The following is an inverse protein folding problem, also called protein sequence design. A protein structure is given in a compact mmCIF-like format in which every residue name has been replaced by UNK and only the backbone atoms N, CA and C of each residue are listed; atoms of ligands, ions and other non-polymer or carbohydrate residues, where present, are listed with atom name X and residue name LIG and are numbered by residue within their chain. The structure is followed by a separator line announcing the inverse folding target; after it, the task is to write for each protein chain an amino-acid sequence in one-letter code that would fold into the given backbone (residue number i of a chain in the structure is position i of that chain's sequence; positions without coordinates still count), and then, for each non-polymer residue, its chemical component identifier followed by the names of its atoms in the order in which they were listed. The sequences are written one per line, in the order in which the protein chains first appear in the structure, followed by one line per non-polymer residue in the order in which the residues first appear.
data_IF_868512641168
#
_entry.id   IF_868512641168
#
_cell.length_a   1.000
_cell.length_b   1.000
_cell.length_c   1.000
_cell.angle_alpha   90.00
_cell.angle_beta   90.00
_cell.angle_gamma   90.00
#
_symmetry.space_group_name_H-M   'P 1'
#
loop_
_entity.id
_entity.type
_entity.pdbx_description
1 polymer ?
#
# COMPACT_ATOMS: atom_id res chain seq x y z
N UNK A 1 24.75 -12.05 -12.80
CA UNK A 1 24.53 -11.22 -14.27
C UNK A 1 26.22 -10.91 -14.98
N UNK A 2 27.25 -10.21 -13.71
CA UNK A 2 27.98 -9.65 -14.28
C UNK A 2 29.24 -10.42 -15.41
N UNK A 3 29.33 -12.17 -14.88
CA UNK A 3 30.31 -12.99 -15.51
C UNK A 3 29.10 -14.11 -16.22
N UNK A 4 28.45 -13.97 -17.14
CA UNK A 4 27.16 -15.14 -18.06
C UNK A 4 28.61 -16.10 -18.66
N UNK A 5 27.80 -17.60 -18.08
CA UNK A 5 28.11 -18.28 -18.77
C UNK A 5 28.02 -18.36 -20.32
N UNK A 6 29.32 -18.92 -21.42
CA UNK A 6 28.63 -19.31 -23.18
C UNK A 6 28.74 -17.57 -24.00
N UNK A 7 28.72 -16.38 -23.19
CA UNK A 7 28.07 -15.13 -23.79
C UNK A 7 30.17 -14.80 -24.23
N UNK A 8 30.37 -14.01 -25.35
CA UNK A 8 31.35 -14.05 -25.82
C UNK A 8 31.75 -12.51 -25.61
N UNK A 9 32.87 -11.64 -25.34
CA UNK A 9 32.77 -9.76 -25.55
C UNK A 9 31.83 -8.88 -25.72
N UNK A 10 31.83 -8.86 -27.02
CA UNK A 10 31.36 -7.70 -27.77
C UNK A 10 29.50 -7.61 -27.51
N UNK A 11 28.40 -9.46 -27.35
CA UNK A 11 27.55 -9.44 -27.20
C UNK A 11 27.25 -9.18 -25.93
N UNK A 12 28.11 -9.49 -25.18
CA UNK A 12 28.27 -9.24 -23.34
C UNK A 12 28.31 -7.67 -23.09
N UNK A 13 28.90 -7.08 -23.65
CA UNK A 13 29.32 -5.73 -23.60
C UNK A 13 27.96 -4.85 -23.79
N UNK A 14 27.40 -5.13 -24.84
CA UNK A 14 26.26 -4.53 -25.22
C UNK A 14 25.35 -4.24 -24.36
N UNK A 15 24.90 -5.40 -24.03
CA UNK A 15 24.09 -6.08 -23.02
C UNK A 15 23.86 -5.36 -21.55
N UNK A 16 25.55 -5.77 -21.13
CA UNK A 16 25.87 -4.76 -19.66
C UNK A 16 25.40 -2.72 -20.12
N UNK A 17 26.01 -2.17 -21.19
CA UNK A 17 26.09 -1.37 -21.66
C UNK A 17 24.72 -1.00 -21.49
N UNK A 18 23.46 -1.61 -22.34
CA UNK A 18 22.16 -1.21 -22.19
C UNK A 18 21.69 -1.10 -20.60
N UNK A 19 22.07 -2.18 -19.91
CA UNK A 19 21.86 -2.46 -18.21
C UNK A 19 22.01 -1.29 -17.57
N UNK A 20 23.76 -0.87 -17.52
CA UNK A 20 23.98 0.38 -16.48
C UNK A 20 23.41 1.62 -17.36
N UNK A 21 22.65 2.01 -18.27
CA UNK A 21 22.69 3.07 -19.16
C UNK A 21 21.01 3.20 -18.48
N UNK A 22 20.31 2.00 -17.67
CA UNK A 22 19.11 1.69 -17.70
C UNK A 22 19.20 1.48 -16.22
N UNK A 23 20.13 1.96 -15.07
CA UNK A 23 19.58 1.62 -13.65
C UNK A 23 19.70 0.35 -13.52
N UNK A 24 20.75 -0.77 -13.82
CA UNK A 24 21.08 -1.91 -13.84
C UNK A 24 20.28 -2.94 -14.24
N UNK A 25 19.00 -2.65 -15.27
CA UNK A 25 18.06 -3.17 -15.46
C UNK A 25 18.43 -3.67 -17.76
N UNK A 26 18.22 -4.87 -17.55
CA UNK A 26 18.29 -4.76 -19.22
C UNK A 26 17.08 -6.07 -19.38
N UNK A 27 16.32 -5.50 -20.69
CA UNK A 27 14.69 -6.19 -20.80
C UNK A 27 15.36 -7.13 -22.25
N UNK A 28 15.35 -8.44 -21.35
CA UNK A 28 15.69 -9.28 -23.06
C UNK A 28 14.59 -9.64 -23.97
N UNK A 29 14.84 -10.33 -25.00
CA UNK A 29 13.51 -10.52 -25.78
C UNK A 29 12.77 -11.75 -25.08
N UNK A 30 11.83 -11.82 -25.20
CA UNK A 30 10.36 -12.43 -24.67
C UNK A 30 10.00 -12.20 -23.07
N UNK A 31 10.18 -11.51 -22.73
CA UNK A 31 10.14 -10.54 -21.02
C UNK A 31 10.99 -11.08 -19.69
N UNK A 32 12.03 -11.76 -20.34
CA UNK A 32 13.28 -12.50 -18.95
C UNK A 32 13.90 -10.97 -18.90
N UNK A 33 13.40 -10.56 -17.96
CA UNK A 33 13.80 -9.07 -17.25
C UNK A 33 15.39 -9.30 -16.62
N UNK A 34 16.71 -9.03 -16.58
CA UNK A 34 17.79 -9.27 -16.07
C UNK A 34 17.84 -7.36 -15.33
N UNK A 35 17.78 -7.40 -13.70
CA UNK A 35 17.98 -6.71 -13.13
C UNK A 35 18.92 -6.81 -12.22
N UNK A 36 20.34 -5.93 -11.56
CA UNK A 36 21.22 -6.32 -11.20
C UNK A 36 20.66 -5.52 -9.71
N UNK A 37 19.75 -4.96 -9.03
CA UNK A 37 19.36 -4.43 -8.01
C UNK A 37 18.53 -5.42 -7.23
N UNK A 38 17.53 -6.38 -8.18
CA UNK A 38 17.10 -7.47 -7.86
C UNK A 38 18.06 -8.52 -7.41
N UNK A 39 19.12 -8.54 -8.26
CA UNK A 39 20.20 -9.77 -8.00
C UNK A 39 20.92 -9.47 -6.40
N UNK A 40 21.48 -8.24 -5.94
CA UNK A 40 21.64 -7.69 -4.92
C UNK A 40 21.27 -7.77 -3.90
N UNK A 41 19.56 -7.26 -3.59
CA UNK A 41 18.27 -7.44 -3.12
C UNK A 41 18.10 -8.75 -2.47
N UNK A 42 18.51 -10.11 -3.11
CA UNK A 42 17.58 -11.33 -3.17
C UNK A 42 17.76 -12.05 -2.11
N UNK A 43 19.07 -11.59 -1.53
CA UNK A 43 19.27 -12.66 0.42
C UNK A 43 18.36 -11.59 0.92
N UNK A 44 18.26 -10.29 0.95
CA UNK A 44 18.00 -9.82 1.83
C UNK A 44 16.25 -10.02 1.96
N UNK A 45 15.58 -10.00 0.18
CA UNK A 45 14.04 -10.68 -0.04
C UNK A 45 14.03 -11.51 0.64
N UNK A 46 14.78 -12.60 0.59
CA UNK A 46 14.48 -13.87 0.83
C UNK A 46 14.66 -13.75 2.10
N UNK A 47 15.24 -13.48 2.75
CA UNK A 47 15.50 -13.48 4.35
C UNK A 47 14.12 -13.16 5.29
N UNK A 48 13.23 -12.26 4.64
CA UNK A 48 11.94 -11.92 4.77
C UNK A 48 10.48 -12.24 4.07
N UNK A 49 10.95 -12.61 2.68
CA UNK A 49 9.74 -13.05 1.87
C UNK A 49 8.77 -14.49 2.66
N UNK A 50 8.99 -15.10 3.64
CA UNK A 50 8.12 -16.04 3.96
C UNK A 50 7.56 -15.19 5.44
N UNK A 51 7.94 -14.72 6.63
CA UNK A 51 7.35 -13.67 7.58
C UNK A 51 6.65 -12.63 6.62
N UNK A 52 7.30 -11.80 5.84
CA UNK A 52 6.24 -10.78 4.74
C UNK A 52 4.80 -11.36 4.11
N UNK A 53 5.21 -12.58 3.70
CA UNK A 53 3.73 -13.22 2.81
C UNK A 53 2.65 -13.81 4.36
N UNK A 54 3.15 -13.93 5.40
CA UNK A 54 2.27 -14.27 6.63
C UNK A 54 1.96 -13.46 7.08
N UNK A 55 2.50 -12.16 7.36
CA UNK A 55 2.30 -11.18 7.74
C UNK A 55 1.13 -9.81 6.88
N UNK A 56 1.19 -9.98 5.17
CA UNK A 56 0.95 -9.66 4.43
C UNK A 56 0.56 -10.58 3.19
N UNK A 57 -0.48 -11.22 3.43
CA UNK A 57 -0.89 -12.31 2.56
C UNK A 57 -1.53 -11.58 0.90
N UNK A 58 -1.34 -12.11 -0.41
CA UNK A 58 -1.60 -11.60 -1.66
C UNK A 58 -3.47 -12.00 -1.71
N UNK A 59 -3.68 -13.21 -1.12
CA UNK A 59 -4.83 -13.57 -1.72
C UNK A 59 -5.88 -13.11 -0.76
N UNK A 60 -7.48 -13.11 -0.89
CA UNK A 60 -8.61 -12.71 0.04
C UNK A 60 -8.32 -13.89 1.49
N UNK A 61 -7.57 -14.48 1.51
CA UNK A 61 -7.25 -15.55 2.65
C UNK A 61 -7.00 -14.29 4.09
N UNK A 62 -7.44 -14.85 5.04
CA UNK A 62 -7.81 -14.03 5.99
C UNK A 62 -5.61 -13.62 6.35
N UNK A 63 -5.33 -13.35 6.33
CA UNK A 63 -4.10 -12.89 6.93
C UNK A 63 -4.15 -12.39 7.92
N UNK A 64 -2.97 -12.05 9.14
CA UNK A 64 -3.30 -11.35 10.76
C UNK A 64 -3.68 -10.34 10.81
N UNK A 65 -3.72 -9.17 9.67
CA UNK A 65 -4.36 -7.79 9.93
C UNK A 65 -5.70 -7.91 9.46
N UNK A 66 -6.01 -8.58 8.16
CA UNK A 66 -7.66 -8.56 7.79
C UNK A 66 -8.62 -9.54 9.11
N UNK A 67 -8.10 -10.41 9.54
CA UNK A 67 -8.26 -11.19 10.88
C UNK A 67 -8.64 -9.82 11.92
N UNK A 68 -7.51 -9.05 12.31
CA UNK A 68 -7.49 -8.22 13.24
C UNK A 68 -8.82 -6.96 13.16
N UNK A 69 -8.50 -6.55 11.45
CA UNK A 69 -9.36 -5.61 11.10
C UNK A 69 -10.86 -6.02 11.48
N UNK A 70 -11.23 -7.42 11.01
CA UNK A 70 -12.80 -7.93 10.94
C UNK A 70 -13.07 -8.12 12.31
N UNK A 71 -12.36 -8.42 13.72
CA UNK A 71 -12.62 -8.48 14.57
C UNK A 71 -12.98 -7.26 14.87
N UNK A 72 -12.33 -6.62 15.48
CA UNK A 72 -12.58 -5.40 16.25
C UNK A 72 -13.75 -4.84 16.37
N UNK A 73 -14.65 -4.41 17.26
CA UNK A 73 -15.93 -3.82 17.30
C UNK A 73 -16.28 -3.14 18.18
N UNK A 74 -17.03 -2.19 17.66
CA UNK A 74 -17.55 -1.07 19.04
C UNK A 74 -18.94 -1.83 19.80
N UNK A 75 -19.02 -3.19 19.50
CA UNK A 75 -20.31 -3.79 19.51
C UNK A 75 -21.52 -3.42 19.88
N UNK A 76 -21.62 -1.66 19.13
CA UNK A 76 -22.94 -1.59 18.97
C UNK A 76 -24.61 -2.32 18.04
N UNK A 77 -23.98 -3.33 17.95
CA UNK A 77 -25.36 -4.46 17.77
C UNK A 77 -25.76 -4.75 19.15
N UNK A 78 -24.92 -5.28 20.05
CA UNK A 78 -25.67 -5.62 21.31
C UNK A 78 -26.20 -4.49 21.78
N UNK A 79 -25.65 -3.56 21.93
CA UNK A 79 -26.20 -2.04 22.52
C UNK A 79 -27.57 -1.65 22.00
N UNK A 80 -27.84 -1.80 20.66
CA UNK A 80 -28.88 -1.64 19.73
C UNK A 80 -30.18 -2.04 20.57
N UNK A 81 -29.63 -3.85 21.09
CA UNK A 81 -31.03 -3.93 21.85
C UNK A 81 -31.07 -3.70 22.99
N UNK A 82 -30.58 -3.00 23.75
CA UNK A 82 -30.53 -2.92 25.13
C UNK A 82 -30.83 -1.30 25.30
N UNK A 83 -30.33 -0.35 24.03
CA UNK A 83 -30.39 1.00 24.18
C UNK A 83 -31.31 1.70 23.00
N UNK A 84 -32.56 0.97 23.10
CA UNK A 84 -33.73 1.76 21.85
C UNK A 84 -33.38 3.27 21.72
N UNK A 85 -33.61 3.62 22.57
CA UNK A 85 -33.33 5.35 22.69
C UNK A 85 -32.33 6.05 21.50
N UNK A 86 -31.43 5.66 21.78
CA UNK A 86 -30.25 5.97 21.14
C UNK A 86 -29.71 4.73 19.59
N UNK A 87 -31.04 4.03 19.23
CA UNK A 87 -30.58 3.13 18.39
C UNK A 87 -29.97 3.94 17.17
N UNK A 88 -30.15 4.83 16.48
CA UNK A 88 -29.71 5.78 15.29
C UNK A 88 -28.41 6.02 15.32
N UNK A 89 -27.94 6.60 16.68
CA UNK A 89 -26.46 6.48 16.92
C UNK A 89 -25.56 5.53 16.99
N UNK A 90 -26.36 4.65 17.33
CA UNK A 90 -25.45 3.27 17.22
C UNK A 90 -25.45 2.84 16.27
N UNK A 91 -26.34 2.58 15.26
CA UNK A 91 -26.29 2.20 13.64
C UNK A 91 -25.21 3.17 12.77
N UNK A 92 -25.40 4.71 13.25
CA UNK A 92 -24.11 5.55 12.70
C UNK A 92 -22.96 5.14 12.93
N UNK A 93 -22.80 5.29 14.20
CA UNK A 93 -21.48 4.11 14.54
C UNK A 93 -21.04 2.67 13.81
N UNK A 94 -21.90 1.85 13.80
CA UNK A 94 -21.60 0.72 13.20
C UNK A 94 -21.49 0.99 11.41
N UNK A 95 -22.18 2.12 10.87
CA UNK A 95 -21.57 2.82 9.63
C UNK A 95 -19.88 3.02 9.70
N UNK A 96 -20.00 3.74 10.05
CA UNK A 96 -18.80 4.51 10.59
C UNK A 96 -17.62 3.54 10.67
N UNK A 97 -17.47 2.55 11.75
CA UNK A 97 -16.66 1.30 11.68
C UNK A 97 -16.56 0.27 10.51
N UNK A 98 -17.46 -0.28 10.04
CA UNK A 98 -17.00 -0.50 8.59
C UNK A 98 -16.78 0.32 7.26
N UNK A 99 -16.93 1.55 7.15
CA UNK A 99 -16.49 2.17 6.49
C UNK A 99 -14.92 2.19 6.54
N UNK A 100 -14.90 2.51 8.32
CA UNK A 100 -13.34 2.14 8.84
C UNK A 100 -12.37 1.27 8.54
N UNK A 101 -12.71 -0.19 8.95
CA UNK A 101 -12.60 -1.38 8.06
C UNK A 101 -12.15 -1.09 6.90
N UNK A 102 -12.84 -0.89 5.88
CA UNK A 102 -12.52 -0.64 4.46
C UNK A 102 -11.81 -0.20 3.81
N UNK A 103 -11.43 1.00 4.62
CA UNK A 103 -10.16 2.08 4.80
C UNK A 103 -8.84 1.68 4.88
N UNK A 104 -8.73 1.29 6.31
CA UNK A 104 -7.74 0.22 6.75
C UNK A 104 -7.11 -0.91 6.08
N UNK A 105 -7.97 -1.39 5.20
CA UNK A 105 -7.73 -2.91 4.55
C UNK A 105 -7.01 -1.96 3.08
N UNK A 106 -7.36 -0.90 2.50
CA UNK A 106 -7.13 -0.17 1.17
C UNK A 106 -5.64 0.12 1.46
N UNK A 107 -5.38 1.23 3.24
CA UNK A 107 -4.13 1.22 3.76
C UNK A 107 -3.36 0.48 3.42
N UNK A 108 -3.37 -0.60 4.37
CA UNK A 108 -2.00 -1.68 4.15
C UNK A 108 -2.09 -2.14 2.89
N UNK A 109 -3.02 -2.10 2.03
CA UNK A 109 -2.87 -3.20 0.32
C UNK A 109 -1.50 -2.13 -0.65
N UNK A 110 -2.12 -1.00 0.17
CA UNK A 110 -1.27 0.29 -0.72
C UNK A 110 0.44 0.34 -0.22
N UNK A 111 0.02 -0.05 1.09
CA UNK A 111 2.03 0.39 1.46
C UNK A 111 2.61 -0.80 1.67
N UNK A 112 1.81 -2.24 1.88
CA UNK A 112 2.42 -3.37 1.71
C UNK A 112 3.60 -3.48 0.30
N UNK A 113 3.23 -2.96 -0.99
CA UNK A 113 3.46 -2.86 -2.02
C UNK A 113 4.75 -2.22 -1.97
N UNK A 114 5.07 -0.81 -1.38
CA UNK A 114 5.50 0.25 -1.58
C UNK A 114 6.74 -0.09 -0.33
N UNK A 115 6.59 -1.01 0.62
CA UNK A 115 7.53 -1.33 2.21
C UNK A 115 8.10 -2.36 1.18
N UNK A 116 7.52 -3.92 0.84
CA UNK A 116 8.81 -4.73 0.06
C UNK A 116 9.33 -4.29 -1.04
N UNK A 117 8.89 -3.23 -1.90
CA UNK A 117 9.50 -2.76 -2.96
C UNK A 117 10.89 -2.01 -2.69
N UNK A 118 10.88 -1.57 -1.80
CA UNK A 118 12.27 -0.52 -0.99
C UNK A 118 13.21 -1.20 -1.02
N UNK A 119 13.15 -2.14 -0.30
CA UNK A 119 14.46 -3.35 -0.31
C UNK A 119 14.89 -3.01 -1.72
N UNK A 120 14.36 -3.55 -2.50
CA UNK A 120 15.03 -3.47 -3.98
C UNK A 120 15.29 -1.76 -4.91
N UNK A 121 14.94 -1.00 -4.24
CA UNK A 121 14.46 0.73 -4.49
C UNK A 121 15.97 1.11 -3.83
N UNK A 122 15.87 1.16 -2.67
CA UNK A 122 17.02 1.71 -1.92
C UNK A 122 18.63 1.21 -2.56
N UNK A 123 18.78 -0.26 -2.83
CA UNK A 123 19.78 -0.32 -3.66
C UNK A 123 20.41 -0.08 -4.92
N UNK A 124 18.67 0.21 -5.69
CA UNK A 124 18.86 1.18 -6.70
C UNK A 124 19.44 2.28 -6.80
N UNK A 125 19.01 2.99 -6.01
CA UNK A 125 19.44 4.31 -5.32
C UNK A 125 20.91 4.51 -5.16
N UNK A 126 21.49 3.42 -4.35
CA UNK A 126 22.87 3.64 -4.13
C UNK A 126 23.55 2.82 -5.05
N UNK A 127 23.17 2.18 -6.09
CA UNK A 127 24.12 1.74 -7.30
C UNK A 127 23.95 3.40 -8.57
N UNK A 128 23.26 4.05 -8.26
CA UNK A 128 23.11 5.00 -9.31
C UNK A 128 24.43 5.48 -9.87
N UNK A 129 25.57 6.09 -8.95
CA UNK A 129 26.50 6.28 -9.16
C UNK A 129 27.47 5.59 -10.05
N UNK A 130 27.26 4.40 -9.80
CA UNK A 130 28.20 3.48 -10.30
C UNK A 130 27.46 2.92 -11.67
N UNK A 131 26.52 2.98 -12.19
CA UNK A 131 25.86 2.81 -13.24
C UNK A 131 26.40 4.05 -14.34
N UNK A 132 25.97 5.70 -13.56
CA UNK A 132 26.40 7.12 -14.24
C UNK A 132 28.02 6.26 -14.77
N UNK A 133 28.75 6.15 -13.53
CA UNK A 133 30.10 6.10 -13.78
C UNK A 133 30.46 4.93 -14.71
N UNK A 134 30.30 3.75 -14.89
CA UNK A 134 30.09 2.54 -16.04
C UNK A 134 29.57 3.26 -17.04
N UNK A 135 28.57 3.92 -17.42
CA UNK A 135 27.72 4.39 -18.70
C UNK A 135 28.89 5.07 -19.32
N UNK A 136 29.58 5.53 -18.92
CA UNK A 136 30.50 6.62 -19.79
C UNK A 136 31.75 5.87 -20.28
N UNK A 137 32.18 4.66 -19.90
CA UNK A 137 32.73 3.62 -20.07
C UNK A 137 32.97 3.30 -21.95
N UNK A 138 34.35 3.41 -22.89
CA UNK A 138 33.95 3.20 -23.61
C UNK A 138 35.28 2.84 -24.39
N UNK A 139 36.05 2.00 -25.52
CA UNK A 139 36.76 1.45 -25.88
C UNK A 139 37.07 0.34 -26.01
N UNK A 140 38.99 0.13 -26.39
CA UNK A 140 39.40 -1.19 -25.80
C UNK A 140 39.31 -1.23 -24.40
N UNK A 141 38.48 -2.69 -23.73
CA UNK A 141 38.73 -3.30 -22.59
C UNK A 141 37.83 -2.91 -21.96
N UNK A 142 36.62 -2.05 -22.22
CA UNK A 142 35.67 -1.35 -21.59
C UNK A 142 34.58 -2.21 -21.13
N UNK A 143 34.70 -3.89 -21.11
CA UNK A 143 33.68 -4.76 -20.69
C UNK A 143 34.59 -4.94 -19.25
N UNK A 144 35.87 -5.32 -19.32
CA UNK A 144 36.41 -5.27 -17.79
C UNK A 144 36.31 -4.41 -16.91
N UNK A 145 36.75 -2.73 -17.33
CA UNK A 145 36.53 -1.59 -17.01
C UNK A 145 35.04 -1.20 -16.31
N UNK A 146 34.03 -1.55 -16.62
CA UNK A 146 32.66 -1.70 -16.21
C UNK A 146 32.34 -2.69 -15.64
N UNK A 147 33.10 -4.00 -15.36
CA UNK A 147 32.84 -4.86 -14.51
C UNK A 147 33.63 -4.40 -13.30
N UNK A 148 34.57 -3.95 -13.09
CA UNK A 148 35.17 -3.30 -12.01
C UNK A 148 34.57 -2.68 -11.14
N UNK A 149 34.12 -1.30 -12.43
CA UNK A 149 33.43 -0.33 -11.32
C UNK A 149 32.73 -0.62 -11.06
N UNK A 150 31.62 -2.00 -11.10
CA UNK A 150 30.39 -2.72 -10.53
C UNK A 150 31.09 -2.92 -9.41
N UNK A 151 31.75 -3.85 -9.63
CA UNK A 151 32.48 -5.13 -8.70
C UNK A 151 33.10 -3.92 -7.51
N UNK A 152 33.54 -3.04 -7.67
CA UNK A 152 34.16 -1.88 -6.28
C UNK A 152 33.38 -1.34 -5.64
N UNK A 153 32.45 -0.90 -6.57
CA UNK A 153 31.22 -0.02 -5.73
C UNK A 153 30.80 -0.85 -4.84
N UNK A 154 29.89 -1.98 -5.43
CA UNK A 154 29.28 -3.02 -4.27
C UNK A 154 30.03 -3.49 -3.44
N UNK A 155 31.70 -4.06 -3.20
CA UNK A 155 32.52 -4.31 -2.83
C UNK A 155 32.73 -3.18 -1.30
N UNK A 156 32.74 -1.61 -1.85
CA UNK A 156 32.82 -0.68 -0.70
C UNK A 156 31.93 -0.46 -0.08
N UNK A 157 30.70 -0.31 -0.47
CA UNK A 157 29.13 -0.17 -0.04
C UNK A 157 28.11 -0.70 0.15
N UNK A 158 28.46 -2.51 -0.10
CA UNK A 158 27.98 -3.57 0.58
C UNK A 158 27.35 -3.35 1.72
N UNK A 159 27.84 -2.77 2.81
CA UNK A 159 27.33 -3.38 4.15
C UNK A 159 26.71 -1.99 4.31
N UNK A 160 26.92 -0.68 4.45
CA UNK A 160 26.27 0.56 3.83
C UNK A 160 24.80 0.22 3.19
N UNK A 161 24.76 0.08 2.01
CA UNK A 161 23.98 -0.18 1.01
C UNK A 161 22.75 -1.48 1.61
N UNK A 162 22.76 -2.34 2.26
CA UNK A 162 22.25 -3.65 2.64
C UNK A 162 21.84 -2.63 4.13
N UNK A 163 22.07 -2.29 4.82
CA UNK A 163 21.68 -1.56 6.35
C UNK A 163 21.03 -0.62 5.59
N UNK A 164 21.02 0.27 4.54
CA UNK A 164 20.06 1.66 4.17
C UNK A 164 18.85 0.68 3.96
N UNK A 165 18.96 -0.02 3.18
CA UNK A 165 17.83 -1.14 2.26
C UNK A 165 16.36 -1.72 3.59
N UNK A 166 17.14 -2.32 4.69
CA UNK A 166 17.01 -2.77 5.61
C UNK A 166 15.70 -1.68 6.77
N UNK A 167 16.99 -0.47 7.05
CA UNK A 167 16.49 0.67 8.02
C UNK A 167 15.17 1.24 7.23
N UNK A 168 15.22 1.45 5.86
CA UNK A 168 14.45 2.12 5.06
C UNK A 168 13.01 1.40 5.14
N UNK A 169 13.15 0.07 4.99
CA UNK A 169 11.85 -0.93 4.95
C UNK A 169 11.49 -0.97 6.41
N UNK A 170 12.11 -0.90 7.19
CA UNK A 170 11.82 -0.93 9.06
C UNK A 170 11.01 0.71 9.54
N UNK A 171 11.25 1.40 8.64
CA UNK A 171 10.76 2.97 9.05
C UNK A 171 9.35 2.97 8.32
N UNK A 172 9.39 2.44 6.83
CA UNK A 172 8.12 2.12 5.90
C UNK A 172 7.11 1.47 7.54
N UNK A 173 7.71 0.58 7.81
CA UNK A 173 6.70 -0.53 8.26
C UNK A 173 6.20 0.75 9.64
N UNK A 174 7.24 1.02 10.58
CA UNK A 174 6.65 1.96 11.34
C UNK A 174 5.47 3.36 11.10
N UNK A 175 5.56 3.96 9.85
CA UNK A 175 5.04 4.56 9.26
C UNK A 175 3.58 3.79 9.15
N UNK A 176 3.62 2.76 8.47
CA UNK A 176 2.21 1.89 8.64
C UNK A 176 1.39 2.34 9.85
N UNK A 177 1.93 1.83 10.37
CA UNK A 177 1.57 1.51 12.18
C UNK A 177 1.15 2.60 12.56
N UNK A 178 2.09 3.80 12.26
CA UNK A 178 1.70 5.19 12.73
C UNK A 178 0.47 5.65 11.92
N UNK A 179 -0.02 5.06 10.61
CA UNK A 179 -0.81 5.70 9.84
C UNK A 179 -2.39 4.94 9.94
N UNK A 180 -2.47 3.45 10.31
CA UNK A 180 -3.28 2.74 11.36
C UNK A 180 -3.92 3.39 12.42
N UNK A 181 -2.87 3.58 13.08
CA UNK A 181 -3.06 3.82 14.51
C UNK A 181 -4.17 5.28 14.48
N UNK A 182 -3.64 6.50 13.62
CA UNK A 182 -3.94 7.74 14.11
C UNK A 182 -5.12 7.73 13.17
N UNK A 183 -5.52 6.81 11.48
CA UNK A 183 -6.49 6.64 11.22
C UNK A 183 -7.88 6.12 12.16
N UNK A 184 -7.37 5.81 12.73
CA UNK A 184 -8.50 4.74 13.57
C UNK A 184 -8.34 5.32 14.71
N UNK A 185 -8.13 6.43 15.91
CA UNK A 185 -8.64 6.93 16.89
C UNK A 185 -8.72 8.44 16.21
N UNK A 186 -8.45 8.97 15.25
CA UNK A 186 -9.06 10.12 14.60
C UNK A 186 -10.54 10.06 14.60
N UNK A 187 -10.58 8.32 13.50
CA UNK A 187 -11.94 8.31 12.80
C UNK A 187 -13.23 8.04 14.06
N UNK A 188 -12.63 7.17 15.13
CA UNK A 188 -13.29 6.17 16.36
C UNK A 188 -14.11 8.04 17.00
N UNK A 189 -12.74 8.98 17.26
CA UNK A 189 -13.05 10.13 17.87
C UNK A 189 -14.42 11.17 17.20
N UNK A 190 -13.91 11.13 15.96
CA UNK A 190 -15.05 11.84 15.49
C UNK A 190 -16.55 11.02 15.42
N UNK A 191 -16.17 10.09 15.00
CA UNK A 191 -17.32 9.41 15.08
C UNK A 191 -18.36 9.25 16.13
N UNK A 192 -17.85 9.26 17.67
CA UNK A 192 -18.27 9.25 18.90
C UNK A 192 -18.68 10.86 19.15
N UNK A 193 -18.22 11.70 19.24
CA UNK A 193 -18.53 12.75 19.05
C UNK A 193 -19.44 13.75 18.51
N UNK A 194 -19.62 13.16 16.94
CA UNK A 194 -20.91 13.23 16.15
C UNK A 194 -22.01 12.49 16.72
N UNK A 195 -21.96 11.00 17.10
CA UNK A 195 -23.10 10.70 17.49
C UNK A 195 -23.50 11.05 19.00
N UNK A 196 -22.96 11.48 19.71
CA UNK A 196 -22.81 12.65 21.04
C UNK A 196 -23.30 13.73 20.50
N UNK A 197 -23.58 14.62 19.21
CA UNK A 197 -24.34 15.49 18.82
C UNK A 197 -25.37 15.58 19.24
N UNK A 198 -26.22 15.88 20.16
CA UNK A 198 -27.69 16.32 20.51
C UNK A 198 -27.79 17.62 20.03
N UNK A 199 -27.55 18.38 19.82
CA UNK A 199 -27.30 19.20 19.38
C UNK A 199 -28.87 19.96 18.88
N UNK A 200 -29.98 20.04 19.94
CA UNK A 200 -30.44 21.75 19.54
C UNK A 200 -30.81 22.35 18.64
N UNK A 201 -30.13 22.19 17.13
CA UNK A 201 -30.35 22.29 16.22
C UNK A 201 -32.21 21.48 15.65
N UNK A 202 -32.76 22.29 16.34
CA UNK A 202 -34.32 22.10 15.48
C UNK A 202 -34.03 21.28 14.35
N UNK A 203 -35.14 20.53 14.76
CA UNK A 203 -35.10 19.66 13.29
C UNK A 203 -35.81 20.25 12.13
N UNK A 204 -35.42 20.27 11.04
CA UNK A 204 -36.25 21.36 10.51
C UNK A 204 -37.67 21.18 10.26
N UNK A 205 -38.74 22.14 10.60
CA UNK A 205 -40.06 21.52 10.79
C UNK A 205 -40.37 21.69 9.05
N UNK A 206 -40.52 20.19 9.31
CA UNK A 206 -41.17 19.50 7.87
C UNK A 206 -42.43 19.50 7.92
N UNK A 207 -43.02 19.89 8.86
CA UNK A 207 -44.51 20.14 9.35
C UNK A 207 -45.49 20.97 7.97
N UNK A 208 -45.15 21.43 7.26
CA UNK A 208 -45.83 22.17 6.31
C UNK A 208 -45.21 21.23 4.80
N UNK A 209 -44.51 20.56 4.69
CA UNK A 209 -44.04 19.63 3.68
C UNK A 209 -44.99 17.68 4.06
N UNK A 210 -44.95 17.91 5.42
CA UNK A 210 -45.77 16.71 5.56
C UNK A 210 -47.44 16.74 5.60
N UNK A 211 -47.93 17.90 5.71
CA UNK A 211 -49.27 18.59 5.55
C UNK A 211 -49.66 18.90 4.02
N UNK A 212 -48.58 19.03 2.75
CA UNK A 212 -48.75 19.14 1.83
C UNK A 212 -49.10 17.60 0.91
N UNK A 213 -48.27 17.23 1.90
CA UNK A 213 -48.11 15.25 1.27
C UNK A 213 -49.25 14.77 1.57
N UNK A 214 -50.27 15.00 2.55
CA UNK A 214 -51.43 14.51 2.98
C UNK A 214 -52.45 15.44 2.52
N UNK A 215 -52.07 16.42 2.15
CA UNK A 215 -53.43 16.96 1.08
C UNK A 215 -53.33 16.40 0.03
N UNK A 216 -52.06 15.82 -0.82
CA UNK A 216 -52.17 15.20 -2.21
C UNK A 216 -52.92 13.60 -2.22
N UNK A 217 -51.84 13.25 -0.88
CA UNK A 217 -52.56 12.09 -0.67
C UNK A 217 -53.95 11.64 -0.62
N UNK A 218 -54.85 12.75 -0.06
CA UNK A 218 -56.49 12.54 0.43
C UNK A 218 -56.66 13.43 -0.65
N UNK A 219 -56.59 13.84 -1.48
CA UNK A 219 -56.92 13.94 -3.36
C UNK A 219 -56.53 13.24 -4.47
N UNK A 220 -55.71 11.95 -4.48
CA UNK A 220 -55.53 11.07 -4.61
C UNK A 220 -56.85 9.91 -4.66
N UNK A 221 -56.86 9.62 -3.18
CA UNK A 221 -57.97 8.95 -2.68
C UNK A 221 -59.45 9.24 -2.85
N UNK A 222 -59.74 10.85 -3.05
CA UNK A 222 -60.83 11.75 -3.27
C UNK A 222 -61.12 11.90 -4.78
N UNK A 223 -59.86 10.93 -5.55
CA UNK A 223 -60.24 10.64 -7.16
C UNK A 223 -59.99 9.23 -7.42
N UNK A 224 -61.37 8.53 -7.21
CA UNK A 224 -61.08 6.86 -7.81
C UNK A 224 -61.39 7.19 -8.88
N UNK A 225 -60.14 6.67 -10.09
CA UNK A 225 -60.79 6.96 -11.12
C UNK A 225 -61.97 6.55 -12.04
N UNK A 226 -62.94 7.11 -12.81
CA UNK A 226 -63.87 6.95 -13.31
C UNK A 226 -63.51 5.99 -14.38
N UNK A 227 -63.32 4.66 -14.45
CA UNK A 227 -63.28 3.86 -15.85
C UNK A 227 -63.64 4.31 -17.12
#
# INVERSE_FOLDING_TARGET
MLHPRGEKGVAFYKRLQFAVMNNGVFNAKKGRKKNINMTLSSELTGSIDEEFRMTFPNEDKSGPFKGAIDSFSLDTEGMINTYKDVHLQLRFLKTEEDKLKTKLKKIIREDKKTIYSSLTETIEENMQKCYTDAAVIKGVGSLEKMRSTINDHVHDKKDTMFKMAKDNMLELLNELRGKILKKLKETLKESIELSLRTDDCSFPDVSLELAMVETFYSQLDANPNPN
#
